data_IF_313186644268
#
_entry.id   IF_313186644268
#
_cell.length_a   1.000
_cell.length_b   1.000
_cell.length_c   1.000
_cell.angle_alpha   90.00
_cell.angle_beta   90.00
_cell.angle_gamma   90.00
#
_symmetry.space_group_name_H-M   'P 1'
#
loop_
_entity.id
_entity.type
_entity.pdbx_description
1 polymer ?
#
# COMPACT_ATOMS: atom_id res chain seq x y z
N UNK A 1 -15.14 17.82 -14.42
CA UNK A 1 -14.98 16.83 -13.07
C UNK A 1 -16.01 16.93 -12.34
N UNK A 2 -16.76 15.58 -11.92
CA UNK A 2 -18.08 15.65 -11.12
C UNK A 2 -17.40 15.98 -9.47
N UNK A 3 -18.16 16.78 -8.72
CA UNK A 3 -18.00 16.48 -7.54
C UNK A 3 -18.28 15.36 -6.76
N UNK A 4 -19.17 14.70 -7.39
CA UNK A 4 -19.59 13.53 -6.24
C UNK A 4 -19.12 12.61 -7.27
N UNK A 5 -18.68 11.49 -6.27
CA UNK A 5 -18.26 10.25 -6.77
C UNK A 5 -19.48 9.26 -7.39
N UNK A 6 -20.45 9.55 -7.15
CA UNK A 6 -22.04 8.87 -7.58
C UNK A 6 -22.20 9.39 -9.05
N UNK A 7 -21.78 10.85 -9.40
CA UNK A 7 -21.95 11.35 -10.88
C UNK A 7 -20.97 10.58 -11.78
N UNK A 8 -19.79 10.22 -11.01
CA UNK A 8 -18.76 8.93 -12.05
C UNK A 8 -19.26 7.57 -12.49
N UNK A 9 -19.92 7.63 -11.76
CA UNK A 9 -20.29 5.81 -11.28
C UNK A 9 -21.60 5.41 -10.63
N UNK A 10 -22.57 4.86 -11.34
CA UNK A 10 -23.80 4.18 -10.99
C UNK A 10 -23.65 3.22 -9.14
N UNK A 11 -22.75 2.64 -9.36
CA UNK A 11 -22.00 1.84 -8.70
C UNK A 11 -21.64 2.07 -7.72
N UNK A 12 -21.45 3.21 -7.19
CA UNK A 12 -20.58 3.91 -6.49
C UNK A 12 -21.61 4.96 -5.54
N UNK A 13 -22.38 4.31 -4.29
CA UNK A 13 -23.32 4.42 -3.43
C UNK A 13 -22.93 5.36 -2.10
N UNK A 14 -22.73 6.55 -1.90
CA UNK A 14 -22.76 6.48 -0.59
C UNK A 14 -23.51 6.20 0.63
N UNK A 15 -22.67 5.29 1.46
CA UNK A 15 -23.23 4.82 2.90
C UNK A 15 -23.28 5.14 4.02
N UNK A 16 -22.08 6.38 4.72
CA UNK A 16 -22.77 6.50 5.47
C UNK A 16 -21.06 7.42 5.77
N UNK A 17 -20.87 8.34 7.25
CA UNK A 17 -19.42 8.77 7.20
C UNK A 17 -18.73 7.99 8.65
N UNK A 18 -17.46 7.57 8.23
CA UNK A 18 -16.95 7.63 9.70
C UNK A 18 -16.76 8.18 11.12
N UNK A 19 -16.38 8.19 11.94
CA UNK A 19 -16.88 9.27 12.83
C UNK A 19 -15.41 10.01 12.73
N UNK A 20 -16.27 11.26 13.07
CA UNK A 20 -14.81 12.75 12.88
C UNK A 20 -13.95 12.37 13.77
N UNK A 21 -12.96 12.84 13.01
CA UNK A 21 -11.21 12.86 13.10
C UNK A 21 -10.99 14.31 14.14
N UNK A 22 -10.72 14.66 15.24
CA UNK A 22 -10.49 16.22 15.74
C UNK A 22 -8.80 16.42 16.26
N UNK A 23 -8.54 17.13 15.85
CA UNK A 23 -7.17 17.57 15.87
C UNK A 23 -6.82 18.86 15.98
N UNK A 24 -6.44 19.56 17.00
CA UNK A 24 -5.91 20.46 17.23
C UNK A 24 -4.81 20.99 15.72
N UNK A 25 -4.75 22.15 14.72
CA UNK A 25 -3.84 21.98 13.42
C UNK A 25 -3.76 23.37 13.01
N UNK A 26 -2.59 24.35 12.95
CA UNK A 26 -2.08 25.58 12.42
C UNK A 26 -3.29 27.05 13.00
N UNK A 27 -3.08 26.21 14.19
CA UNK A 27 -4.15 27.99 15.29
C UNK A 27 -5.53 27.62 15.08
N UNK A 28 -6.21 26.32 14.32
CA UNK A 28 -7.44 26.11 14.73
C UNK A 28 -7.66 24.70 15.38
N UNK A 29 -8.51 25.51 16.69
CA UNK A 29 -8.71 24.11 17.75
C UNK A 29 -10.36 23.41 16.64
N UNK A 30 -9.97 21.71 17.40
CA UNK A 30 -10.47 21.01 17.26
C UNK A 30 -11.12 20.90 15.36
N UNK A 31 -9.85 20.66 14.55
CA UNK A 31 -10.22 20.65 13.69
C UNK A 31 -10.88 19.58 12.92
N UNK A 32 -11.87 19.14 12.48
CA UNK A 32 -12.77 17.69 12.38
C UNK A 32 -12.13 17.73 10.99
N UNK A 33 -11.37 16.04 10.50
CA UNK A 33 -11.44 15.51 9.74
C UNK A 33 -12.38 14.70 9.32
N UNK A 34 -13.44 14.68 8.20
CA UNK A 34 -14.41 13.66 7.90
C UNK A 34 -13.82 12.87 6.58
N UNK A 35 -14.35 11.61 6.90
CA UNK A 35 -14.17 10.66 5.66
C UNK A 35 -15.64 9.73 5.34
N UNK A 36 -15.74 9.58 4.37
CA UNK A 36 -17.32 9.03 3.39
C UNK A 36 -16.84 7.48 3.08
N UNK A 37 -17.70 6.91 3.88
CA UNK A 37 -17.79 5.63 2.99
C UNK A 37 -18.77 4.91 2.30
N UNK A 38 -18.12 4.18 0.73
CA UNK A 38 -18.94 4.11 -0.07
C UNK A 38 -19.44 2.60 -0.34
N UNK A 39 -20.60 2.35 -0.78
CA UNK A 39 -20.70 1.43 -1.27
C UNK A 39 -20.71 0.82 -2.57
N UNK A 40 -19.44 -0.24 -3.01
CA UNK A 40 -19.27 -0.48 -4.73
C UNK A 40 -19.84 -1.56 -5.06
N UNK A 41 -20.70 -1.73 -5.87
CA UNK A 41 -21.78 -2.41 -6.51
C UNK A 41 -20.77 -3.72 -7.63
N UNK A 42 -20.76 -5.09 -7.55
CA UNK A 42 -20.23 -5.61 -7.97
C UNK A 42 -20.63 -6.11 -9.67
N UNK A 43 -19.96 -7.09 -10.31
CA UNK A 43 -21.97 -7.01 -11.54
C UNK A 43 -22.88 -8.24 -11.10
N UNK A 44 -22.58 -8.86 -9.74
CA UNK A 44 -23.78 -10.13 -9.55
C UNK A 44 -24.65 -9.30 -8.37
N UNK A 45 -24.16 -7.34 -8.76
CA UNK A 45 -24.73 -7.31 -6.88
C UNK A 45 -24.74 -7.38 -5.74
N UNK A 46 -23.29 -8.02 -5.21
CA UNK A 46 -23.12 -8.00 -3.84
C UNK A 46 -22.18 -6.63 -3.83
N UNK A 47 -22.70 -5.60 -2.56
CA UNK A 47 -21.70 -4.37 -2.24
C UNK A 47 -20.41 -4.68 -1.21
N UNK A 48 -19.52 -3.70 -1.52
CA UNK A 48 -18.19 -3.85 -0.94
C UNK A 48 -18.42 -2.36 -0.50
N UNK A 49 -18.29 -2.29 0.79
CA UNK A 49 -18.40 -1.06 1.83
C UNK A 49 -16.75 -0.67 1.85
N UNK A 50 -16.21 0.61 1.22
CA UNK A 50 -14.80 1.14 1.62
C UNK A 50 -14.77 2.60 1.53
N UNK A 51 -13.83 3.05 2.22
CA UNK A 51 -13.49 4.74 2.12
C UNK A 51 -12.94 5.10 0.78
N UNK A 52 -13.74 5.74 0.67
CA UNK A 52 -13.09 6.38 -1.00
C UNK A 52 -12.86 7.85 -0.82
N UNK A 53 -11.67 8.78 -1.39
CA UNK A 53 -11.63 9.61 -1.42
C UNK A 53 -10.79 10.33 -2.84
N UNK A 54 -11.07 11.48 -3.39
CA UNK A 54 -10.00 12.00 -4.75
C UNK A 54 -9.32 12.53 -3.93
N UNK A 55 -8.02 12.86 -4.12
CA UNK A 55 -6.76 13.24 -4.26
C UNK A 55 -7.06 14.94 -4.44
N UNK A 56 -7.41 15.57 -3.20
CA UNK A 56 -7.93 16.98 -3.61
C UNK A 56 -6.70 17.82 -3.85
N UNK A 57 -5.19 17.79 -3.99
CA UNK A 57 -4.10 18.01 -4.88
C UNK A 57 -4.16 17.95 -6.57
N UNK A 58 -4.92 16.90 -6.78
CA UNK A 58 -5.11 17.07 -8.37
C UNK A 58 -6.27 18.00 -8.56
N UNK A 59 -7.13 17.68 -8.13
CA UNK A 59 -8.02 19.48 -8.50
C UNK A 59 -7.51 20.24 -8.61
N UNK A 60 -6.55 20.89 -7.43
CA UNK A 60 -6.09 22.23 -7.81
C UNK A 60 -5.00 22.17 -9.04
N UNK A 61 -4.38 21.07 -9.05
CA UNK A 61 -3.50 21.00 -10.60
C UNK A 61 -4.37 21.13 -11.50
N UNK A 62 -5.48 20.40 -11.57
CA UNK A 62 -6.67 20.89 -12.45
C UNK A 62 -7.37 22.25 -12.77
N UNK A 63 -7.35 22.99 -11.34
CA UNK A 63 -7.68 24.50 -11.53
C UNK A 63 -6.88 25.53 -12.02
N UNK A 64 -5.42 25.52 -11.82
CA UNK A 64 -4.25 25.94 -12.06
C UNK A 64 -3.66 25.69 -13.98
N UNK A 65 -4.43 24.37 -14.58
CA UNK A 65 -4.35 24.03 -15.81
C UNK A 65 -4.65 24.85 -16.96
N UNK A 66 -6.45 25.46 -15.69
CA UNK A 66 -7.17 26.77 -16.55
C UNK A 66 -7.29 27.93 -16.43
N UNK A 67 -5.95 28.12 -15.31
CA UNK A 67 -5.44 29.81 -14.95
C UNK A 67 -4.86 30.17 -15.99
N UNK A 68 -5.07 31.00 -17.00
CA UNK A 68 -4.14 31.99 -17.25
C UNK A 68 -2.98 32.39 -16.78
N UNK A 69 -2.79 32.88 -15.70
CA UNK A 69 -1.65 33.46 -14.70
C UNK A 69 -0.99 32.36 -14.12
N UNK A 70 -1.34 31.26 -14.02
CA UNK A 70 -0.38 29.87 -13.81
C UNK A 70 0.94 29.64 -14.15
N UNK A 71 0.41 29.90 -15.78
CA UNK A 71 1.50 29.35 -16.66
C UNK A 71 1.91 27.64 -16.85
N UNK A 72 0.31 27.12 -16.61
CA UNK A 72 0.53 25.53 -16.12
C UNK A 72 -0.36 25.24 -17.51
N UNK A 73 0.08 24.41 -17.87
CA UNK A 73 -0.73 23.49 -19.06
C UNK A 73 -1.31 21.81 -19.20
N UNK A 74 -2.05 21.72 -19.72
CA UNK A 74 -2.46 20.56 -19.58
C UNK A 74 -1.38 19.09 -19.59
N UNK A 75 -0.24 19.25 -20.48
CA UNK A 75 1.22 18.58 -20.65
C UNK A 75 1.50 18.60 -18.93
N UNK A 76 1.91 19.64 -18.81
CA UNK A 76 2.30 19.11 -17.16
C UNK A 76 1.54 19.24 -16.08
N UNK A 77 0.14 19.42 -16.49
CA UNK A 77 -0.98 18.93 -15.44
C UNK A 77 -0.45 17.11 -14.91
N UNK A 78 -0.50 16.67 -16.27
CA UNK A 78 -0.18 15.03 -16.22
C UNK A 78 1.02 14.48 -15.88
N UNK A 79 2.12 15.40 -16.26
CA UNK A 79 3.23 15.33 -15.47
C UNK A 79 3.02 15.58 -13.70
N UNK A 80 3.14 16.30 -13.92
CA UNK A 80 2.74 16.87 -12.05
C UNK A 80 1.90 15.93 -11.35
N UNK A 81 0.35 15.37 -12.20
CA UNK A 81 -0.39 14.43 -11.35
C UNK A 81 0.50 12.65 -11.36
N UNK A 82 1.60 12.72 -12.30
CA UNK A 82 2.28 11.80 -12.21
C UNK A 82 3.77 11.56 -10.85
N UNK A 83 4.27 12.85 -10.91
CA UNK A 83 5.18 13.11 -9.93
C UNK A 83 4.79 13.28 -8.79
N UNK A 84 3.49 13.64 -8.46
CA UNK A 84 2.32 13.69 -7.29
C UNK A 84 2.33 12.32 -6.46
N UNK A 85 1.54 11.10 -7.65
CA UNK A 85 1.84 9.84 -7.55
C UNK A 85 3.04 9.34 -6.51
N UNK A 86 4.08 9.16 -7.50
CA UNK A 86 5.47 8.57 -7.53
C UNK A 86 5.59 9.25 -6.08
N UNK A 87 5.79 10.44 -5.70
CA UNK A 87 6.86 11.24 -4.67
C UNK A 87 5.50 10.95 -3.25
N UNK A 88 4.45 10.88 -3.45
CA UNK A 88 3.03 10.36 -2.12
C UNK A 88 3.24 9.07 -1.79
N UNK A 89 3.42 8.22 -2.92
CA UNK A 89 3.63 6.90 -2.76
C UNK A 89 5.03 6.60 -1.77
N UNK A 90 6.31 7.24 -2.38
CA UNK A 90 7.63 6.96 -1.63
C UNK A 90 7.16 7.97 -0.22
N UNK A 91 6.75 8.62 -0.02
CA UNK A 91 6.23 9.15 1.38
C UNK A 91 5.55 8.24 2.43
N UNK A 92 4.71 8.32 1.79
CA UNK A 92 3.69 7.09 2.72
C UNK A 92 4.77 5.34 2.93
N UNK A 93 5.10 5.19 1.67
CA UNK A 93 5.83 3.67 1.89
C UNK A 93 6.80 4.27 3.13
N UNK A 94 7.51 5.14 3.33
CA UNK A 94 8.41 5.37 4.15
C UNK A 94 8.06 5.74 6.05
N UNK A 95 6.66 6.08 5.70
CA UNK A 95 6.31 6.16 7.23
C UNK A 95 5.63 4.54 7.77
N UNK A 96 5.96 4.17 8.76
CA UNK A 96 5.61 3.40 9.30
C UNK A 96 3.83 3.72 9.99
N UNK A 97 3.18 5.00 10.30
CA UNK A 97 2.22 5.27 10.54
C UNK A 97 1.26 4.88 9.24
N UNK A 98 1.48 5.16 8.25
CA UNK A 98 0.68 5.09 6.70
C UNK A 98 0.60 3.79 6.47
N UNK A 99 2.12 2.79 6.25
CA UNK A 99 1.64 1.55 5.25
C UNK A 99 1.11 0.62 5.87
N UNK A 100 0.28 -0.17 4.99
CA UNK A 100 -1.18 -0.68 5.51
C UNK A 100 -2.20 0.44 5.50
N UNK A 101 -1.99 1.41 5.69
CA UNK A 101 -3.35 2.08 6.19
C UNK A 101 -4.15 2.35 4.87
N UNK A 102 -4.06 2.86 3.44
CA UNK A 102 -3.94 3.22 2.39
C UNK A 102 -3.89 2.04 0.99
N UNK A 103 -4.76 2.51 0.28
CA UNK A 103 -4.11 2.37 -1.07
C UNK A 103 -4.46 3.18 -2.08
N UNK A 104 -3.14 3.95 -3.10
CA UNK A 104 -3.45 4.67 -3.77
C UNK A 104 -3.96 3.76 -5.40
N UNK A 105 -4.61 4.65 -6.01
CA UNK A 105 -5.28 4.13 -7.29
C UNK A 105 -4.96 5.35 -8.04
N UNK A 106 -4.06 5.19 -9.32
CA UNK A 106 -4.30 6.19 -10.44
C UNK A 106 -5.21 5.46 -11.63
N UNK A 107 -5.72 6.30 -11.79
CA UNK A 107 -6.70 6.08 -12.45
C UNK A 107 -6.02 7.09 -14.53
N UNK A 108 -5.96 6.11 -15.46
CA UNK A 108 -5.56 7.11 -16.53
C UNK A 108 -6.46 6.74 -17.48
N UNK A 109 -6.40 8.22 -18.47
CA UNK A 109 -7.48 8.20 -19.67
C UNK A 109 -7.88 7.06 -20.67
N UNK A 110 -6.50 6.35 -20.59
CA UNK A 110 -6.89 5.77 -21.71
C UNK A 110 -8.29 4.45 -21.27
N UNK A 111 -8.89 4.57 -20.42
CA UNK A 111 -10.34 3.73 -19.88
C UNK A 111 -11.28 4.25 -19.53
N UNK A 112 -11.44 5.31 -19.93
CA UNK A 112 -12.78 5.88 -19.98
C UNK A 112 -13.98 5.77 -20.89
N UNK A 113 -13.59 4.75 -21.42
CA UNK A 113 -14.94 4.21 -22.37
C UNK A 113 -15.67 3.60 -21.37
N UNK A 114 -15.65 2.86 -20.74
CA UNK A 114 -16.22 2.07 -19.40
C UNK A 114 -16.90 3.32 -18.34
N UNK A 115 -18.34 2.73 -18.23
CA UNK A 115 -19.35 3.96 -17.79
C UNK A 115 -18.71 3.32 -15.96
N UNK A 116 -18.38 2.03 -15.95
CA UNK A 116 -18.30 1.15 -14.53
C UNK A 116 -16.79 1.21 -14.73
N UNK A 117 -15.37 1.91 -15.14
CA UNK A 117 -14.59 1.69 -14.85
C UNK A 117 -13.73 2.00 -13.59
N UNK A 118 -14.42 3.32 -12.82
CA UNK A 118 -13.95 3.48 -11.57
C UNK A 118 -14.47 2.51 -10.45
N UNK A 119 -15.90 1.85 -10.61
CA UNK A 119 -15.93 0.71 -9.51
C UNK A 119 -15.58 -0.31 -10.09
N UNK A 120 -15.26 -1.11 -11.05
CA UNK A 120 -14.44 -2.21 -11.60
C UNK A 120 -13.06 -1.92 -10.77
N UNK A 121 -12.23 -0.41 -10.90
CA UNK A 121 -10.91 -0.38 -10.29
C UNK A 121 -10.75 -0.66 -8.86
N UNK A 122 -12.05 0.18 -8.17
CA UNK A 122 -11.89 -0.16 -6.76
C UNK A 122 -12.06 -1.14 -6.34
N UNK A 123 -13.13 -1.70 -6.72
CA UNK A 123 -13.31 -3.89 -6.36
C UNK A 123 -12.15 -4.60 -6.66
N UNK A 124 -10.97 -4.31 -8.22
CA UNK A 124 -9.91 -5.03 -8.22
C UNK A 124 -9.30 -4.85 -7.02
N UNK A 125 -8.69 -3.29 -6.70
CA UNK A 125 -8.19 -3.27 -5.59
C UNK A 125 -8.43 -3.77 -4.20
N UNK A 126 -9.49 -3.79 -3.98
CA UNK A 126 -10.21 -4.66 -2.57
C UNK A 126 -9.60 -6.15 -2.31
N UNK A 127 -10.79 -6.65 -3.90
CA UNK A 127 -10.29 -8.09 -3.97
C UNK A 127 -9.04 -8.26 -3.87
N UNK A 128 -7.76 -7.28 -4.82
CA UNK A 128 -6.59 -7.99 -4.00
C UNK A 128 -5.93 -7.73 -2.76
N UNK A 129 -6.02 -6.94 -2.12
CA UNK A 129 -6.24 -6.45 -0.68
C UNK A 129 -6.43 -7.93 0.27
N UNK A 130 -7.59 -8.38 -0.32
CA UNK A 130 -8.45 -9.23 0.62
C UNK A 130 -7.41 -10.81 0.46
N UNK A 131 -6.82 -10.89 -0.81
CA UNK A 131 -6.19 -12.28 -1.11
C UNK A 131 -5.08 -11.87 -0.61
N UNK A 132 -4.18 -10.71 -0.50
CA UNK A 132 -2.80 -10.96 0.03
C UNK A 132 -3.36 -10.64 1.77
N UNK A 133 -4.21 -10.10 2.59
CA UNK A 133 -4.26 -10.49 3.84
C UNK A 133 -4.72 -12.01 4.14
N UNK A 134 -5.49 -12.57 3.16
CA UNK A 134 -5.47 -14.27 3.14
C UNK A 134 -4.27 -14.82 3.51
N UNK A 135 -3.51 -14.08 2.33
CA UNK A 135 -2.37 -15.16 2.01
C UNK A 135 -1.53 -14.78 3.63
N UNK A 136 -1.18 -13.45 3.89
CA UNK A 136 -0.30 -13.24 5.67
C UNK A 136 -0.98 -14.26 6.55
N UNK A 137 -2.77 -14.30 6.59
CA UNK A 137 -3.13 -15.04 7.43
C UNK A 137 -2.76 -16.73 7.37
N UNK A 138 -2.31 -17.61 6.32
CA UNK A 138 -2.60 -18.73 5.84
C UNK A 138 -1.12 -18.73 5.85
N UNK A 139 -0.56 -18.23 5.88
CA UNK A 139 1.37 -18.25 6.20
C UNK A 139 1.39 -19.12 7.93
N UNK A 140 2.14 -20.48 7.80
CA UNK A 140 1.83 -20.93 9.03
C UNK A 140 2.12 -19.72 10.47
N UNK A 141 1.22 -20.03 11.44
CA UNK A 141 2.13 -19.07 12.57
C UNK A 141 2.83 -20.12 13.02
N UNK A 142 4.10 -19.69 12.55
CA UNK A 142 5.39 -19.98 13.22
C UNK A 142 5.21 -20.21 14.84
N UNK A 143 4.62 -21.06 15.37
CA UNK A 143 4.56 -21.78 16.54
C UNK A 143 6.13 -21.09 17.13
N UNK A 144 6.30 -20.18 17.90
CA UNK A 144 7.21 -19.93 18.50
C UNK A 144 7.24 -20.75 19.53
N UNK A 145 8.56 -22.17 19.01
CA UNK A 145 8.99 -22.84 19.89
C UNK A 145 9.84 -21.65 20.69
N UNK A 146 9.77 -22.27 21.93
CA UNK A 146 10.48 -21.75 23.38
C UNK A 146 12.60 -21.27 22.28
N UNK A 147 12.56 -20.38 23.29
CA UNK A 147 14.19 -19.51 22.86
C UNK A 147 15.29 -20.91 22.81
N UNK A 148 15.46 -20.98 21.91
CA UNK A 148 16.80 -21.92 21.25
C UNK A 148 17.40 -20.91 21.65
N UNK A 149 18.48 -20.58 22.49
CA UNK A 149 19.49 -20.21 23.42
C UNK A 149 20.17 -18.70 22.90
N UNK A 150 20.09 -17.57 23.45
CA UNK A 150 20.73 -16.31 23.19
C UNK A 150 21.92 -16.62 22.12
N UNK A 151 22.80 -16.28 21.24
CA UNK A 151 24.05 -16.47 20.84
C UNK A 151 24.96 -15.39 21.37
N UNK A 152 25.38 -16.37 22.30
CA UNK A 152 26.76 -15.57 23.06
C UNK A 152 27.88 -14.89 22.45
N UNK A 153 28.08 -13.80 22.16
CA UNK A 153 28.92 -12.79 21.15
C UNK A 153 30.45 -13.20 21.79
N UNK A 154 30.81 -14.28 22.45
CA UNK A 154 31.95 -14.47 23.08
C UNK A 154 32.12 -15.91 22.35
N UNK A 155 33.55 -15.47 21.04
CA UNK A 155 34.08 -16.96 21.06
C UNK A 155 34.36 -18.56 22.01
N UNK A 156 33.61 -19.42 22.23
CA UNK A 156 34.13 -20.32 22.95
C UNK A 156 34.84 -21.32 22.62
N UNK A 157 36.06 -20.99 23.41
CA UNK A 157 37.61 -21.90 22.62
C UNK A 157 37.10 -23.20 23.02
N UNK A 158 36.83 -24.25 22.16
CA UNK A 158 36.55 -25.32 22.06
C UNK A 158 37.87 -26.67 21.52
N UNK A 159 38.62 -26.79 23.29
CA UNK A 159 39.47 -27.42 23.22
C UNK A 159 39.03 -29.19 23.32
N UNK A 160 39.33 -29.77 22.26
CA UNK A 160 39.14 -31.20 22.17
C UNK A 160 39.63 -31.77 23.47
N UNK A 161 39.73 -32.68 24.27
CA UNK A 161 40.03 -33.34 25.62
C UNK A 161 40.18 -34.41 24.89
N UNK A 162 40.03 -35.06 23.30
CA UNK A 162 40.94 -36.20 22.95
C UNK A 162 42.20 -36.35 22.12
N UNK A 163 42.89 -37.23 22.73
CA UNK A 163 43.96 -37.39 22.13
C UNK A 163 43.98 -37.12 20.92
N UNK A 164 45.22 -36.98 20.26
CA UNK A 164 44.93 -36.63 18.51
C UNK A 164 45.53 -37.94 18.22
N UNK A 165 44.72 -38.74 17.15
CA UNK A 165 44.82 -40.11 16.18
C UNK A 165 46.67 -40.10 15.68
N UNK A 166 47.76 -40.71 15.87
CA UNK A 166 48.88 -41.08 14.84
C UNK A 166 48.37 -40.89 13.42
N UNK A 167 48.72 -39.93 12.36
CA UNK A 167 48.87 -39.65 11.11
C UNK A 167 49.24 -41.09 10.47
N UNK A 168 47.96 -41.54 9.40
CA UNK A 168 47.93 -42.77 8.65
C UNK A 168 48.98 -43.10 7.46
N UNK A 169 49.86 -43.71 7.22
CA UNK A 169 51.11 -43.68 6.27
C UNK A 169 50.59 -43.65 4.75
N UNK A 170 50.72 -42.63 3.62
CA UNK A 170 50.36 -42.80 2.16
C UNK A 170 50.34 -44.34 2.13
N UNK A 171 49.37 -44.97 1.44
CA UNK A 171 49.18 -45.77 0.32
C UNK A 171 49.73 -45.44 -0.72
N UNK A 172 50.47 -46.20 -1.31
CA UNK A 172 51.17 -45.68 -2.95
C UNK A 172 50.56 -46.42 -3.18
N UNK A 173 49.62 -46.44 -4.70
CA UNK A 173 48.98 -47.33 -5.34
C UNK A 173 49.73 -46.52 -7.04
N UNK A 174 50.59 -46.95 -7.30
CA UNK A 174 51.20 -47.30 -8.07
C UNK A 174 49.96 -47.83 -9.30
N UNK A 175 50.52 -47.09 -11.01
CA UNK A 175 49.47 -46.96 -11.58
C UNK A 175 49.78 -48.12 -12.44
N UNK A 176 48.99 -49.38 -13.14
CA UNK A 176 49.32 -49.99 -14.50
C UNK A 176 49.02 -49.55 -15.40
#
# INVERSE_FOLDING_TARGET
MSHQLKDEDERLQFYDNLPNYEMNMGGVQGRVYKHSVYKVLDENGWAHECVVEYATPVLTLYKMSHESTAGFGETERTQQVLLFYRTLQDILERSLECRNRYRLILLLNETEDDPHFLSKSILKHLNQQEREEIFLNLLPQQEMEPPAEVMSRVPTLMISLESPQPLRDPVEVTYE
#
